data_IF_304602508576
#
_entry.id   IF_304602508576
#
_cell.length_a   1.000
_cell.length_b   1.000
_cell.length_c   1.000
_cell.angle_alpha   90.00
_cell.angle_beta   90.00
_cell.angle_gamma   90.00
#
_symmetry.space_group_name_H-M   'P 1'
#
loop_
_entity.id
_entity.type
_entity.pdbx_description
1 polymer ?
#
# COMPACT_ATOMS: atom_id res chain seq x y z
N UNK A 1 15.85 17.09 -29.65
CA UNK A 1 16.89 16.03 -29.11
C UNK A 1 17.86 16.57 -29.42
N UNK A 2 18.65 17.56 -29.70
CA UNK A 2 19.86 18.22 -29.62
C UNK A 2 20.66 18.20 -28.34
N UNK A 3 19.81 18.55 -26.98
CA UNK A 3 20.15 18.61 -25.69
C UNK A 3 20.37 17.07 -25.13
N UNK A 4 19.90 16.20 -25.46
CA UNK A 4 20.22 14.64 -24.87
C UNK A 4 21.47 14.10 -25.72
N UNK A 5 21.61 14.56 -27.23
CA UNK A 5 22.93 14.39 -27.54
C UNK A 5 24.18 14.94 -27.04
N UNK A 6 24.23 16.32 -26.49
CA UNK A 6 25.09 16.82 -26.34
C UNK A 6 25.56 16.39 -24.72
N UNK A 7 24.26 15.76 -24.45
CA UNK A 7 24.94 15.38 -22.89
C UNK A 7 25.13 14.15 -22.50
N UNK A 8 25.15 13.00 -23.54
CA UNK A 8 25.72 12.08 -24.10
C UNK A 8 27.10 12.16 -24.44
N UNK A 9 27.48 13.32 -25.34
CA UNK A 9 28.44 13.11 -25.65
C UNK A 9 29.63 13.93 -24.63
N UNK A 10 29.37 14.60 -24.07
CA UNK A 10 29.62 15.18 -22.66
C UNK A 10 30.01 14.15 -21.32
N UNK A 11 29.58 12.96 -21.34
CA UNK A 11 29.42 12.39 -20.16
C UNK A 11 30.78 11.15 -20.39
N UNK A 12 31.83 11.66 -19.80
CA UNK A 12 33.16 10.37 -20.02
C UNK A 12 32.36 8.90 -19.46
N UNK A 13 31.44 8.82 -18.83
CA UNK A 13 31.24 7.40 -17.87
C UNK A 13 30.01 6.85 -19.36
N UNK A 14 30.30 7.11 -20.48
CA UNK A 14 29.39 6.58 -22.24
C UNK A 14 31.03 6.15 -22.64
N UNK A 15 31.99 6.41 -22.55
CA UNK A 15 32.98 6.19 -23.62
C UNK A 15 33.46 4.64 -23.29
N UNK A 16 33.33 4.17 -22.19
CA UNK A 16 33.73 2.57 -22.64
C UNK A 16 32.43 1.65 -22.58
N UNK A 17 31.39 2.36 -22.35
CA UNK A 17 30.26 1.57 -22.93
C UNK A 17 29.87 0.55 -24.31
N UNK A 18 29.39 -0.48 -24.33
CA UNK A 18 29.09 -1.00 -25.68
C UNK A 18 28.10 0.02 -26.69
N UNK A 19 28.69 -0.41 -27.64
CA UNK A 19 27.55 0.21 -29.09
C UNK A 19 25.59 -0.06 -28.52
N UNK A 20 25.43 -1.07 -27.87
CA UNK A 20 24.36 -1.53 -27.81
C UNK A 20 23.73 -0.37 -26.17
N UNK A 21 24.49 -0.86 -25.40
CA UNK A 21 24.36 -0.25 -24.26
C UNK A 21 23.84 1.07 -24.48
N UNK A 22 24.93 1.74 -25.52
CA UNK A 22 24.56 3.11 -25.64
C UNK A 22 23.22 3.36 -26.42
N UNK A 23 22.79 2.83 -27.10
CA UNK A 23 21.34 2.04 -28.10
C UNK A 23 20.73 2.36 -26.94
N UNK A 24 20.57 1.25 -26.29
CA UNK A 24 19.40 0.77 -25.44
C UNK A 24 19.26 2.56 -24.29
N UNK A 25 20.49 2.76 -23.92
CA UNK A 25 20.21 3.94 -22.98
C UNK A 25 19.68 5.10 -23.69
N UNK A 26 19.68 6.06 -24.75
CA UNK A 26 18.94 6.30 -25.76
C UNK A 26 17.53 6.46 -26.11
N UNK A 27 17.18 4.85 -25.80
CA UNK A 27 16.00 4.87 -26.13
C UNK A 27 14.98 4.61 -24.82
N UNK A 28 15.76 4.25 -23.82
CA UNK A 28 14.81 3.88 -22.06
C UNK A 28 15.04 5.70 -22.23
N UNK A 29 15.97 6.57 -22.82
CA UNK A 29 15.80 7.99 -22.02
C UNK A 29 14.22 8.64 -22.85
N UNK A 30 14.59 8.25 -24.11
CA UNK A 30 13.69 8.85 -25.39
C UNK A 30 11.78 8.98 -24.74
N UNK A 31 12.02 7.13 -24.51
CA UNK A 31 10.86 6.61 -24.02
C UNK A 31 10.35 7.17 -22.41
N UNK A 32 11.27 7.42 -21.69
CA UNK A 32 10.51 8.56 -20.36
C UNK A 32 10.40 9.65 -20.49
N UNK A 33 11.26 10.73 -21.66
CA UNK A 33 10.82 12.04 -21.86
C UNK A 33 9.84 11.88 -22.68
N UNK A 34 9.15 10.89 -23.68
CA UNK A 34 7.74 11.20 -24.25
C UNK A 34 6.94 10.80 -24.01
N UNK A 35 7.08 10.20 -22.03
CA UNK A 35 5.81 9.76 -21.37
C UNK A 35 5.91 10.33 -20.07
N UNK A 36 6.62 11.20 -19.92
CA UNK A 36 6.95 12.20 -18.86
C UNK A 36 7.38 10.97 -17.59
N UNK A 37 8.32 10.57 -17.61
CA UNK A 37 8.26 9.50 -16.38
C UNK A 37 9.49 9.20 -15.87
N UNK A 38 10.06 9.35 -14.44
CA UNK A 38 11.17 8.72 -13.90
C UNK A 38 11.39 7.78 -13.72
N UNK A 39 10.63 6.47 -13.84
CA UNK A 39 10.96 5.46 -14.05
C UNK A 39 10.28 4.74 -15.03
N UNK A 40 10.88 3.67 -15.64
CA UNK A 40 10.12 2.57 -16.78
C UNK A 40 9.77 0.95 -15.65
N UNK A 41 9.33 0.70 -15.84
CA UNK A 41 8.69 -0.88 -14.93
C UNK A 41 8.07 -1.35 -15.95
N UNK A 42 8.02 -2.63 -16.17
CA UNK A 42 7.56 -3.75 -16.90
C UNK A 42 8.27 -4.79 -16.13
N UNK A 43 7.04 -6.00 -17.53
CA UNK A 43 8.24 -7.37 -17.63
C UNK A 43 8.99 -7.45 -18.34
N UNK A 44 9.76 -8.45 -18.29
CA UNK A 44 11.06 -8.91 -19.12
C UNK A 44 10.41 -8.70 -20.88
N UNK A 45 9.83 -9.12 -21.05
CA UNK A 45 9.23 -9.02 -22.49
C UNK A 45 7.92 -7.73 -23.25
N UNK A 46 7.42 -7.00 -21.76
CA UNK A 46 7.28 -5.33 -22.12
C UNK A 46 8.49 -4.52 -22.38
N UNK A 47 9.62 -4.96 -21.43
CA UNK A 47 10.68 -4.10 -21.46
C UNK A 47 11.50 -4.53 -22.77
N UNK A 48 11.37 -5.93 -23.43
CA UNK A 48 12.34 -5.61 -24.48
C UNK A 48 11.41 -5.34 -25.77
N UNK A 49 10.40 -5.66 -26.23
CA UNK A 49 9.59 -4.74 -26.94
C UNK A 49 9.54 -3.22 -26.80
N UNK A 50 9.56 -2.33 -25.81
CA UNK A 50 9.81 -1.24 -25.49
C UNK A 50 11.14 -0.87 -25.91
N UNK A 51 12.18 -1.75 -26.25
CA UNK A 51 12.86 -1.36 -26.48
C UNK A 51 13.75 -1.70 -27.71
N UNK A 52 12.66 -2.43 -28.31
CA UNK A 52 13.45 -2.76 -29.44
C UNK A 52 14.34 -3.93 -29.76
N UNK A 53 14.60 -4.71 -28.82
CA UNK A 53 15.60 -5.45 -28.73
C UNK A 53 15.13 -6.91 -27.81
N UNK A 54 15.93 -7.73 -28.41
CA UNK A 54 15.79 -8.89 -27.42
C UNK A 54 15.84 -8.77 -26.02
N UNK A 55 15.47 -9.72 -25.45
CA UNK A 55 15.58 -9.18 -23.26
C UNK A 55 17.17 -9.46 -23.10
N UNK A 56 17.62 -10.47 -23.85
CA UNK A 56 19.46 -10.92 -23.36
C UNK A 56 20.03 -10.20 -23.59
N UNK A 57 20.16 -9.39 -24.72
CA UNK A 57 20.79 -8.17 -24.99
C UNK A 57 20.52 -7.01 -24.69
N UNK A 58 19.20 -6.79 -24.25
CA UNK A 58 18.26 -5.91 -23.47
C UNK A 58 19.15 -5.35 -22.23
N UNK A 59 18.59 -7.00 -21.38
CA UNK A 59 19.83 -6.97 -20.11
C UNK A 59 21.01 -6.52 -19.72
N UNK A 60 21.86 -7.35 -20.66
CA UNK A 60 23.58 -6.99 -20.94
C UNK A 60 23.57 -5.39 -21.00
N UNK A 61 22.78 -4.84 -21.68
CA UNK A 61 23.65 -3.10 -21.80
C UNK A 61 22.61 -2.36 -20.70
N UNK A 62 21.81 -3.19 -19.55
CA UNK A 62 21.11 -2.52 -18.61
C UNK A 62 22.27 -2.49 -17.66
N UNK A 63 22.61 -3.86 -17.98
CA UNK A 63 23.29 -4.18 -16.84
C UNK A 63 25.12 -3.60 -16.98
N UNK A 64 25.55 -3.32 -18.27
CA UNK A 64 26.50 -2.24 -18.61
C UNK A 64 26.25 -0.61 -18.29
N UNK A 65 25.37 0.04 -18.41
CA UNK A 65 24.67 0.93 -17.99
C UNK A 65 24.30 1.44 -16.31
N UNK A 66 24.28 0.17 -15.70
CA UNK A 66 23.98 0.11 -14.33
C UNK A 66 25.50 0.37 -13.52
N UNK A 67 25.90 -0.70 -14.19
CA UNK A 67 27.92 -0.49 -13.78
C UNK A 67 28.40 0.88 -13.91
N UNK A 68 28.40 1.31 -15.22
CA UNK A 68 28.47 2.71 -15.35
C UNK A 68 27.77 3.83 -14.58
N UNK A 69 26.98 3.20 -13.68
CA UNK A 69 25.72 4.69 -12.81
C UNK A 69 25.16 5.40 -13.44
N UNK A 70 25.03 5.27 -14.65
CA UNK A 70 24.02 5.89 -15.45
C UNK A 70 22.27 5.95 -15.60
N UNK A 71 22.23 4.25 -14.88
CA UNK A 71 20.70 3.58 -14.87
C UNK A 71 20.89 3.02 -13.39
N UNK A 72 20.23 3.15 -12.80
CA UNK A 72 20.04 2.11 -11.73
C UNK A 72 18.56 0.94 -12.08
N UNK A 73 19.07 0.03 -11.69
CA UNK A 73 17.95 -1.54 -12.57
C UNK A 73 17.52 -2.34 -11.22
N UNK A 74 16.53 -2.14 -10.96
CA UNK A 74 16.70 -3.35 -9.96
C UNK A 74 15.42 -4.40 -10.59
N UNK A 75 15.72 -5.95 -10.33
CA UNK A 75 14.73 -6.96 -11.11
C UNK A 75 14.27 -7.86 -9.84
N UNK A 76 13.10 -7.51 -9.71
CA UNK A 76 12.21 -8.34 -8.84
C UNK A 76 11.69 -9.80 -9.87
N UNK A 77 11.20 -11.18 -9.13
CA UNK A 77 10.59 -12.19 -9.35
C UNK A 77 9.74 -11.91 -10.62
N UNK A 78 8.86 -10.55 -10.63
CA UNK A 78 7.70 -10.59 -11.99
C UNK A 78 7.61 -9.03 -13.01
N UNK A 79 9.15 -8.50 -12.34
CA UNK A 79 9.47 -7.34 -13.12
C UNK A 79 10.67 -6.65 -13.01
N UNK A 80 10.69 -5.67 -14.14
CA UNK A 80 11.97 -5.67 -13.78
C UNK A 80 11.82 -3.51 -13.88
N UNK A 81 12.66 -2.87 -13.28
CA UNK A 81 12.30 -1.12 -12.45
C UNK A 81 13.89 -0.80 -13.31
N UNK A 82 13.82 0.55 -14.23
CA UNK A 82 14.83 1.12 -14.55
C UNK A 82 14.83 2.78 -14.43
N UNK A 83 15.72 3.21 -13.60
CA UNK A 83 15.46 4.61 -12.77
C UNK A 83 16.71 5.49 -13.56
N UNK A 84 15.93 6.59 -14.31
CA UNK A 84 17.58 7.40 -14.96
C UNK A 84 17.93 8.22 -13.82
N UNK A 85 19.45 7.47 -13.60
CA UNK A 85 19.89 8.54 -12.22
C UNK A 85 20.40 10.18 -12.52
N UNK A 86 20.29 10.65 -14.06
CA UNK A 86 20.33 11.58 -13.93
C UNK A 86 19.20 12.57 -13.99
N UNK A 87 18.07 12.55 -13.90
CA UNK A 87 16.68 13.04 -13.56
C UNK A 87 16.81 12.91 -11.74
N UNK A 88 17.03 11.95 -11.61
CA UNK A 88 17.09 12.31 -9.74
C UNK A 88 17.80 13.30 -8.97
N UNK A 89 19.20 13.60 -9.96
CA UNK A 89 20.02 14.15 -9.34
C UNK A 89 19.66 15.65 -10.10
N UNK A 90 19.62 16.06 -11.39
CA UNK A 90 19.07 16.92 -11.40
C UNK A 90 17.37 17.47 -10.88
N UNK A 91 16.68 16.73 -10.73
CA UNK A 91 15.29 17.12 -9.80
C UNK A 91 16.07 17.71 -8.46
N UNK A 92 16.95 16.83 -8.17
CA UNK A 92 17.23 17.13 -6.26
C UNK A 92 18.13 18.88 -6.28
N UNK A 93 19.12 18.82 -7.64
CA UNK A 93 19.49 19.86 -7.64
C UNK A 93 18.46 21.01 -8.37
N UNK A 94 17.79 21.35 -8.83
CA UNK A 94 16.60 22.01 -9.19
C UNK A 94 15.97 22.05 -7.88
N UNK A 95 15.40 20.95 -6.96
CA UNK A 95 14.77 21.64 -5.77
C UNK A 95 15.90 22.47 -4.67
N UNK A 96 16.93 21.78 -4.99
CA UNK A 96 18.06 22.91 -4.12
C UNK A 96 17.82 24.16 -4.56
N UNK A 97 18.58 24.43 -6.22
CA UNK A 97 17.92 25.80 -6.92
C UNK A 97 16.77 26.70 -6.09
N UNK A 98 15.55 25.75 -6.10
CA UNK A 98 14.68 26.45 -5.91
C UNK A 98 14.54 27.10 -4.63
N UNK A 99 15.29 26.40 -3.44
CA UNK A 99 14.79 26.24 -2.47
C UNK A 99 16.05 27.62 -1.64
N UNK A 100 17.09 27.70 -2.54
CA UNK A 100 17.89 28.59 -2.36
C UNK A 100 17.97 29.73 -2.94
N UNK A 101 16.49 29.91 -4.10
CA UNK A 101 16.06 31.00 -4.69
C UNK A 101 14.95 31.90 -3.64
N UNK A 102 14.40 30.58 -2.97
CA UNK A 102 12.94 30.84 -1.79
C UNK A 102 13.90 31.60 -0.86
N UNK A 103 14.94 31.16 -0.01
CA UNK A 103 15.57 31.86 0.46
C UNK A 103 16.21 33.08 0.63
N UNK A 104 16.52 33.46 -0.45
CA UNK A 104 17.07 34.91 -1.05
C UNK A 104 15.90 35.84 -1.39
N UNK A 105 14.96 34.91 -1.99
CA UNK A 105 13.48 36.06 -2.42
C UNK A 105 13.34 36.96 -1.76
N UNK A 106 13.06 38.33 -1.62
CA UNK A 106 12.87 39.13 -0.79
C UNK A 106 10.70 39.46 -0.69
N UNK A 107 10.69 39.37 0.70
CA UNK A 107 9.92 39.16 1.37
C UNK A 107 8.56 39.94 0.40
N UNK A 108 8.52 40.87 -0.31
CA UNK A 108 7.30 41.61 -0.94
C UNK A 108 7.35 41.04 -2.03
N UNK A 109 7.78 39.85 -2.56
CA UNK A 109 8.01 38.83 -3.68
C UNK A 109 7.05 37.75 -3.29
N UNK A 110 7.61 37.11 -2.20
CA UNK A 110 6.43 35.95 -2.18
C UNK A 110 5.55 35.82 -2.09
N UNK A 111 4.78 35.46 -2.54
CA UNK A 111 3.30 35.12 -3.20
C UNK A 111 2.78 34.30 -1.56
N UNK A 112 1.59 35.30 -1.28
CA UNK A 112 1.19 35.59 0.04
C UNK A 112 0.65 33.73 0.09
N UNK A 113 0.93 33.02 0.42
CA UNK A 113 0.26 31.60 1.37
C UNK A 113 -0.77 31.96 1.01
N UNK A 114 -1.78 31.42 -0.19
CA UNK A 114 -3.06 31.68 0.11
C UNK A 114 -2.90 30.00 1.40
N UNK A 115 -3.86 30.75 2.30
CA UNK A 115 -4.29 29.20 3.22
C UNK A 115 -5.54 28.73 2.65
N UNK A 116 -4.68 27.86 1.95
CA UNK A 116 -5.72 26.94 1.90
C UNK A 116 -6.02 25.51 3.09
N UNK A 117 -6.24 26.99 3.81
CA UNK A 117 -7.28 26.03 5.07
C UNK A 117 -8.89 26.44 5.22
N UNK A 118 -9.85 25.61 4.55
CA UNK A 118 -11.09 25.37 5.03
C UNK A 118 -11.67 24.15 3.62
N UNK A 119 -10.87 22.93 4.05
CA UNK A 119 -11.55 21.86 3.44
C UNK A 119 -10.35 20.83 2.87
N UNK A 120 -10.16 19.88 4.53
CA UNK A 120 -9.96 18.16 3.92
C UNK A 120 -8.89 18.30 5.68
N UNK A 121 -9.96 17.66 6.72
CA UNK A 121 -9.37 16.94 7.81
C UNK A 121 -9.79 15.07 7.36
N UNK A 122 -8.40 15.07 6.79
CA UNK A 122 -8.71 13.61 6.83
C UNK A 122 -6.86 13.11 5.95
N UNK A 123 -6.12 13.11 7.49
CA UNK A 123 -4.88 12.31 7.18
C UNK A 123 -4.04 11.73 8.22
N UNK A 124 -4.43 10.78 8.94
CA UNK A 124 -3.27 9.70 9.51
C UNK A 124 -2.39 10.06 10.36
N UNK A 125 -2.33 10.10 11.81
CA UNK A 125 -1.12 10.04 12.07
C UNK A 125 -0.15 8.85 12.14
N UNK A 126 1.12 9.29 12.30
CA UNK A 126 2.51 8.37 12.05
C UNK A 126 3.03 7.96 13.59
N UNK A 127 2.97 6.44 13.64
CA UNK A 127 3.07 5.75 14.58
C UNK A 127 4.64 6.03 14.95
N UNK A 128 5.09 7.08 15.60
CA UNK A 128 6.29 6.95 16.55
C UNK A 128 6.19 5.73 17.52
N UNK A 129 7.35 5.24 17.10
CA UNK A 129 8.03 4.06 17.74
C UNK A 129 8.97 4.63 19.10
N UNK A 130 7.89 3.83 20.50
CA UNK A 130 8.15 3.73 21.74
C UNK A 130 9.01 2.87 21.51
N UNK A 131 10.32 2.73 21.95
CA UNK A 131 11.24 1.90 22.51
C UNK A 131 11.10 2.28 23.94
N UNK A 132 10.96 0.63 24.67
CA UNK A 132 10.65 0.33 25.63
C UNK A 132 12.07 -0.33 26.38
N UNK A 133 11.95 0.54 27.31
CA UNK A 133 13.78 0.29 28.02
C UNK A 133 13.05 -1.31 28.73
N UNK A 134 14.31 -1.96 29.40
CA UNK A 134 14.60 -3.37 29.91
C UNK A 134 14.88 -3.01 31.42
N UNK A 135 13.73 -3.28 32.30
CA UNK A 135 13.99 -3.01 33.60
C UNK A 135 13.92 -4.56 34.15
N UNK A 136 15.14 -4.94 34.61
CA UNK A 136 14.90 -6.67 35.33
C UNK A 136 14.86 -6.35 36.83
N UNK A 137 14.58 -7.76 37.18
CA UNK A 137 14.11 -8.26 38.19
C UNK A 137 13.23 -8.31 39.61
N UNK A 138 12.66 -9.26 40.79
CA UNK A 138 13.57 -10.65 40.54
C UNK A 138 12.38 -11.46 40.38
N UNK A 139 12.84 -12.93 40.03
CA UNK A 139 12.21 -13.98 40.48
C UNK A 139 12.36 -14.56 42.26
N UNK A 140 11.37 -14.87 42.87
CA UNK A 140 10.78 -15.56 43.70
C UNK A 140 10.51 -16.70 43.96
N UNK A 141 10.74 -18.25 44.14
CA UNK A 141 10.13 -19.50 44.24
C UNK A 141 8.86 -19.87 44.47
N UNK A 142 8.44 -20.80 44.46
CA UNK A 142 7.28 -21.59 44.97
C UNK A 142 7.14 -22.41 46.16
N UNK A 143 6.87 -22.26 47.28
CA UNK A 143 6.58 -23.21 47.95
C UNK A 143 5.27 -23.07 49.01
N UNK A 144 4.37 -24.48 49.18
CA UNK A 144 3.93 -24.39 50.02
C UNK A 144 2.31 -24.35 50.25
N UNK A 145 1.78 -26.06 50.05
CA UNK A 145 0.67 -26.16 50.56
C UNK A 145 -0.36 -26.03 50.90
N UNK A 146 -1.81 -26.62 51.43
CA UNK A 146 -2.67 -27.25 52.58
C UNK A 146 -3.70 -25.91 53.07
N UNK A 147 -4.59 -26.28 53.27
CA UNK A 147 -5.83 -27.54 53.18
C UNK A 147 -7.06 -26.75 54.48
N UNK A 148 -8.67 -27.36 53.29
CA UNK A 148 -9.55 -27.57 54.04
C UNK A 148 -10.41 -26.46 54.49
N UNK A 149 -11.55 -26.08 53.92
CA UNK A 149 -12.94 -26.85 54.70
C UNK A 149 -13.48 -24.94 55.61
N UNK A 150 -14.42 -24.57 55.86
CA UNK A 150 -15.79 -24.74 55.07
C UNK A 150 -17.17 -24.04 55.82
N UNK A 151 -18.18 -23.55 55.14
CA UNK A 151 -19.44 -23.03 55.67
C UNK A 151 -20.23 -22.42 54.49
N UNK A 152 -21.35 -23.10 54.60
CA UNK A 152 -22.92 -22.45 54.36
C UNK A 152 -23.09 -21.45 54.49
N UNK A 153 -24.23 -20.29 53.69
CA UNK A 153 -25.61 -20.23 53.93
C UNK A 153 -26.27 -19.19 52.58
N UNK A 154 -27.26 -19.80 51.83
CA UNK A 154 -28.59 -19.20 51.72
C UNK A 154 -28.62 -17.94 51.04
N UNK A 155 -29.25 -18.53 49.63
CA UNK A 155 -30.58 -17.19 49.53
C UNK A 155 -30.92 -15.83 49.64
N UNK A 156 -31.77 -14.66 49.37
CA UNK A 156 -32.65 -13.99 49.01
C UNK A 156 -32.18 -13.27 48.15
N UNK A 157 -33.19 -13.31 46.74
CA UNK A 157 -34.33 -12.46 46.49
C UNK A 157 -34.66 -11.52 46.45
N UNK A 158 -34.70 -10.47 45.48
CA UNK A 158 -35.44 -9.48 44.56
C UNK A 158 -35.20 -8.04 45.66
N UNK A 159 -34.60 -7.27 44.25
CA UNK A 159 -34.89 -5.94 44.26
C UNK A 159 -35.45 -5.16 43.48
N UNK A 160 -36.49 -5.06 42.58
CA UNK A 160 -36.81 -4.52 41.31
C UNK A 160 -36.67 -2.87 41.52
N UNK A 161 -35.95 -1.61 40.20
CA UNK A 161 -36.36 0.00 40.30
C UNK A 161 -34.98 0.62 40.33
N UNK A 162 -34.35 -0.06 39.19
CA UNK A 162 -33.98 0.79 38.68
C UNK A 162 -33.24 0.71 36.74
N UNK A 163 -33.18 1.57 36.15
CA UNK A 163 -33.15 1.25 34.74
C UNK A 163 -31.46 1.15 34.92
N UNK A 164 -31.26 -0.55 35.05
CA UNK A 164 -30.30 -0.82 34.67
C UNK A 164 -29.50 -0.58 33.30
N UNK A 165 -28.51 -0.08 33.05
CA UNK A 165 -27.39 0.00 31.84
C UNK A 165 -26.93 -1.42 31.86
N UNK A 166 -27.61 -1.99 30.28
CA UNK A 166 -27.36 -3.43 30.16
C UNK A 166 -25.90 -3.75 30.10
N UNK A 167 -25.71 -4.37 30.76
CA UNK A 167 -23.79 -4.97 30.70
C UNK A 167 -24.07 -6.01 30.33
N UNK A 168 -23.05 -6.71 29.05
CA UNK A 168 -23.19 -7.58 28.09
C UNK A 168 -23.18 -8.75 29.04
N UNK A 169 -23.56 -9.72 29.37
CA UNK A 169 -23.50 -10.88 30.05
C UNK A 169 -22.80 -11.74 29.09
N UNK A 170 -22.54 -12.97 29.76
CA UNK A 170 -21.09 -14.10 29.50
C UNK A 170 -21.54 -14.43 28.02
N UNK A 171 -23.23 -14.60 27.36
CA UNK A 171 -24.16 -15.24 26.47
C UNK A 171 -24.16 -14.25 25.48
N UNK A 172 -23.67 -12.96 25.31
CA UNK A 172 -23.34 -12.26 24.38
C UNK A 172 -22.22 -12.37 23.88
N UNK A 173 -21.21 -12.58 24.60
CA UNK A 173 -19.42 -12.44 24.29
C UNK A 173 -19.37 -13.99 23.70
N UNK A 174 -19.99 -14.99 24.06
CA UNK A 174 -19.71 -16.28 23.67
C UNK A 174 -20.71 -16.54 22.06
N UNK A 175 -21.70 -15.24 21.99
CA UNK A 175 -22.38 -15.35 20.50
C UNK A 175 -21.43 -14.92 19.52
N UNK A 176 -21.10 -13.55 19.83
CA UNK A 176 -20.12 -13.04 18.96
C UNK A 176 -19.07 -13.71 18.60
N UNK A 177 -18.58 -14.43 19.33
CA UNK A 177 -17.59 -15.01 19.15
C UNK A 177 -17.30 -16.91 18.56
N UNK A 178 -18.68 -16.85 18.75
CA UNK A 178 -19.11 -17.89 17.91
C UNK A 178 -19.51 -17.70 16.47
N UNK A 179 -20.27 -16.70 16.14
CA UNK A 179 -20.76 -16.22 14.92
C UNK A 179 -19.26 -15.52 14.01
N UNK A 180 -17.98 -15.29 14.90
CA UNK A 180 -16.86 -15.13 14.66
C UNK A 180 -16.55 -16.68 13.73
N UNK A 181 -16.38 -17.11 14.42
CA UNK A 181 -15.39 -18.48 14.54
C UNK A 181 -16.28 -19.23 13.08
N UNK A 182 -17.64 -19.10 12.74
CA UNK A 182 -18.24 -19.34 12.01
C UNK A 182 -18.64 -18.82 10.43
N UNK A 183 -18.78 -17.50 10.46
CA UNK A 183 -18.78 -16.60 9.12
C UNK A 183 -17.54 -15.75 8.70
N UNK A 184 -16.48 -15.56 10.01
CA UNK A 184 -15.45 -14.41 9.50
C UNK A 184 -14.50 -15.28 7.90
N UNK A 185 -14.64 -16.60 7.86
CA UNK A 185 -13.36 -17.26 7.47
C UNK A 185 -11.96 -16.56 7.55
N UNK A 186 -11.60 -15.92 8.57
CA UNK A 186 -10.48 -15.62 9.25
C UNK A 186 -9.86 -16.83 10.45
N UNK A 187 -9.32 -15.92 11.23
CA UNK A 187 -8.45 -17.00 12.10
C UNK A 187 -9.34 -17.35 13.17
N UNK A 188 -9.49 -18.17 13.41
CA UNK A 188 -10.76 -18.63 14.65
C UNK A 188 -10.01 -18.45 16.02
N UNK A 189 -11.03 -18.08 16.52
CA UNK A 189 -10.82 -17.84 18.38
C UNK A 189 -10.74 -19.30 18.81
N UNK A 190 -9.86 -19.70 19.66
CA UNK A 190 -10.15 -21.22 20.36
C UNK A 190 -10.42 -20.97 21.45
N UNK A 191 -10.12 -19.43 22.26
CA UNK A 191 -10.14 -19.84 23.75
C UNK A 191 -10.50 -17.74 24.11
N UNK A 192 -11.42 -17.62 24.35
CA UNK A 192 -11.50 -16.82 25.43
C UNK A 192 -10.80 -16.52 26.63
N UNK A 193 -9.88 -15.32 26.46
CA UNK A 193 -8.73 -14.49 27.59
C UNK A 193 -9.35 -13.80 28.32
N UNK A 194 -9.02 -13.21 29.35
CA UNK A 194 -9.44 -11.79 30.26
C UNK A 194 -9.42 -10.63 29.45
N UNK A 195 -8.51 -10.60 28.37
CA UNK A 195 -8.09 -9.89 27.71
C UNK A 195 -9.54 -9.49 26.12
N UNK A 196 -9.49 -10.59 25.77
CA UNK A 196 -10.91 -10.83 24.77
C UNK A 196 -12.20 -10.54 25.22
N UNK A 197 -12.17 -11.06 26.63
CA UNK A 197 -13.45 -10.90 27.36
C UNK A 197 -13.92 -9.50 27.85
N UNK A 198 -12.49 -8.78 27.98
CA UNK A 198 -12.85 -7.53 28.66
C UNK A 198 -12.93 -6.26 26.98
N UNK A 199 -12.81 -7.01 26.33
CA UNK A 199 -12.43 -5.98 24.72
C UNK A 199 -14.25 -6.50 24.57
N UNK A 200 -14.61 -7.87 24.36
CA UNK A 200 -15.92 -8.20 23.56
C UNK A 200 -17.24 -7.43 24.77
N UNK A 201 -16.89 -7.29 26.14
CA UNK A 201 -17.74 -6.74 26.87
C UNK A 201 -17.55 -4.86 26.45
N UNK A 202 -16.51 -4.19 26.57
CA UNK A 202 -16.70 -2.93 26.42
C UNK A 202 -17.48 -2.42 25.00
N UNK A 203 -17.20 -3.57 23.62
CA UNK A 203 -17.77 -3.16 22.41
C UNK A 203 -19.09 -3.71 22.39
N UNK A 204 -19.41 -4.73 23.08
CA UNK A 204 -21.18 -5.01 23.27
C UNK A 204 -21.91 -3.85 24.25
N UNK A 205 -21.19 -2.73 24.77
CA UNK A 205 -21.90 -1.61 25.30
C UNK A 205 -22.21 -0.96 24.73
N UNK A 206 -21.43 -0.59 23.06
CA UNK A 206 -21.65 0.32 22.12
C UNK A 206 -22.54 0.46 21.16
N UNK A 207 -23.96 0.96 21.23
CA UNK A 207 -24.78 0.91 20.56
C UNK A 207 -24.59 0.45 19.53
N UNK A 208 -23.60 1.40 18.24
CA UNK A 208 -23.58 0.94 17.04
C UNK A 208 -22.81 0.07 16.89
N UNK A 209 -21.73 -0.47 17.87
CA UNK A 209 -21.23 -2.14 16.98
C UNK A 209 -22.26 -2.83 17.26
N UNK A 210 -23.32 -3.01 18.79
CA UNK A 210 -24.39 -3.89 18.78
C UNK A 210 -25.13 -3.98 17.38
N UNK A 211 -25.46 -2.81 16.61
CA UNK A 211 -26.45 -3.26 15.91
C UNK A 211 -25.67 -3.74 14.56
N UNK A 212 -24.52 -3.38 14.36
CA UNK A 212 -23.51 -3.78 13.21
C UNK A 212 -22.86 -4.82 13.08
N UNK A 213 -22.42 -5.64 14.40
CA UNK A 213 -21.48 -6.10 14.45
C UNK A 213 -21.34 -7.56 13.66
N UNK A 214 -22.37 -8.23 13.45
CA UNK A 214 -23.10 -8.86 12.35
C UNK A 214 -22.85 -9.01 11.54
N UNK A 215 -23.04 -8.15 10.47
CA UNK A 215 -23.04 -7.44 9.14
C UNK A 215 -21.72 -7.27 8.93
N UNK A 216 -20.91 -6.53 10.06
CA UNK A 216 -19.69 -6.30 9.93
C UNK A 216 -19.00 -7.85 9.42
N UNK A 217 -19.08 -8.36 10.39
CA UNK A 217 -18.65 -10.13 10.41
C UNK A 217 -18.33 -10.70 8.86
N UNK A 218 -19.92 -10.27 8.75
CA UNK A 218 -20.12 -11.05 6.73
C UNK A 218 -19.18 -10.16 5.93
N UNK A 219 -19.04 -9.14 6.07
CA UNK A 219 -18.03 -8.02 5.06
C UNK A 219 -16.78 -8.60 5.06
N UNK A 220 -16.32 -9.02 6.23
CA UNK A 220 -14.94 -9.60 6.74
C UNK A 220 -15.36 -10.93 5.92
N UNK A 221 -16.07 -12.29 5.74
CA UNK A 221 -15.79 -13.42 5.30
C UNK A 221 -15.32 -12.83 3.12
N UNK A 222 -16.39 -11.71 3.16
CA UNK A 222 -15.44 -11.08 1.69
C UNK A 222 -15.09 -10.56 1.62
N UNK A 223 -13.78 -9.65 2.13
CA UNK A 223 -12.53 -9.16 2.16
C UNK A 223 -11.01 -10.24 1.93
N UNK A 224 -10.75 -9.88 0.59
CA UNK A 224 -9.98 -10.34 0.59
C UNK A 224 -8.62 -10.29 1.35
N UNK A 225 -8.54 -9.12 1.73
CA UNK A 225 -6.97 -8.40 2.54
C UNK A 225 -7.88 -8.86 4.25
N UNK A 226 -8.69 -8.80 4.50
CA UNK A 226 -9.27 -9.92 5.78
C UNK A 226 -8.35 -10.70 6.15
N UNK A 227 -9.34 -12.06 4.84
CA UNK A 227 -8.81 -13.56 4.48
C UNK A 227 -7.39 -13.33 4.24
N UNK A 228 -6.34 -12.23 4.26
CA UNK A 228 -5.14 -12.33 3.39
C UNK A 228 -4.72 -13.14 2.39
N UNK A 229 -5.73 -12.87 1.42
CA UNK A 229 -5.65 -13.40 -0.06
C UNK A 229 -4.60 -12.73 -1.03
N UNK A 230 -4.40 -11.92 -0.21
CA UNK A 230 -3.84 -10.72 -1.09
C UNK A 230 -1.81 -10.85 -1.35
N UNK A 231 -1.00 -11.21 -2.65
CA UNK A 231 -0.03 -12.03 -2.58
C UNK A 231 0.95 -10.72 -1.83
N UNK A 232 1.77 -11.44 -1.70
CA UNK A 232 3.34 -11.28 -0.63
C UNK A 232 2.90 -10.29 0.90
N UNK A 233 1.49 -10.88 1.27
CA UNK A 233 1.18 -10.54 2.64
C UNK A 233 0.59 -11.42 3.24
N UNK A 234 1.35 -12.04 4.13
CA UNK A 234 0.65 -12.98 5.35
C UNK A 234 0.07 -12.19 6.60
N UNK A 235 -0.92 -11.69 6.24
CA UNK A 235 -1.62 -11.17 7.49
C UNK A 235 -2.90 -11.16 7.06
N UNK A 236 -3.51 -11.80 8.50
CA UNK A 236 -4.90 -12.18 8.13
C UNK A 236 -5.70 -11.64 9.74
N UNK A 237 -7.21 -11.09 9.67
CA UNK A 237 -7.45 -10.77 10.76
C UNK A 237 -7.85 -11.56 12.04
N UNK A 238 -7.89 -11.26 13.01
CA UNK A 238 -8.27 -12.35 14.00
C UNK A 238 -9.11 -11.31 14.97
N UNK A 239 -9.98 -11.96 15.71
CA UNK A 239 -11.07 -11.76 16.47
C UNK A 239 -10.14 -10.00 17.83
N UNK A 240 -9.36 -10.38 18.17
CA UNK A 240 -8.37 -9.75 18.74
C UNK A 240 -8.30 -8.08 18.22
N UNK A 241 -8.04 -8.12 16.71
CA UNK A 241 -8.19 -6.83 15.81
C UNK A 241 -9.29 -6.46 15.85
N UNK A 242 -10.50 -7.86 15.56
CA UNK A 242 -12.21 -6.91 15.53
C UNK A 242 -12.89 -6.20 17.02
N UNK A 243 -12.01 -6.59 17.57
CA UNK A 243 -12.42 -6.21 18.71
C UNK A 243 -11.32 -4.67 19.03
N UNK A 244 -10.27 -4.45 18.95
CA UNK A 244 -9.20 -3.60 19.26
C UNK A 244 -9.54 -2.37 19.02
N UNK A 245 -9.99 -1.96 18.47
CA UNK A 245 -10.17 -0.76 17.98
C UNK A 245 -12.03 -0.16 17.76
N UNK A 246 -12.12 0.67 18.18
CA UNK A 246 -13.72 1.34 18.31
C UNK A 246 -14.35 1.38 16.60
N UNK A 247 -13.45 1.95 15.62
CA UNK A 247 -13.53 2.29 14.98
C UNK A 247 -13.61 0.86 13.36
N UNK A 248 -13.13 0.11 13.96
CA UNK A 248 -12.90 -1.59 12.73
C UNK A 248 -14.58 -1.85 12.08
N UNK A 249 -15.12 -1.77 13.19
CA UNK A 249 -16.92 -1.90 12.92
C UNK A 249 -17.69 -0.74 11.68
N UNK A 250 -17.20 0.35 12.06
CA UNK A 250 -17.22 1.72 11.11
C UNK A 250 -16.56 1.60 10.04
N UNK A 251 -15.22 1.08 9.88
CA UNK A 251 -15.02 0.98 8.41
C UNK A 251 -15.05 0.27 8.11
N UNK A 252 -15.29 -1.19 8.39
CA UNK A 252 -15.89 -2.22 7.60
C UNK A 252 -17.36 -1.93 6.86
N UNK A 253 -17.93 -1.39 7.75
CA UNK A 253 -19.10 -1.00 7.03
C UNK A 253 -19.37 0.36 6.08
N UNK A 254 -18.34 1.25 6.05
CA UNK A 254 -17.90 1.73 5.27
C UNK A 254 -16.74 1.82 3.83
N UNK A 255 -16.55 0.17 3.85
CA UNK A 255 -16.46 -0.30 3.02
C UNK A 255 -14.93 -0.17 2.41
N UNK A 256 -14.08 0.26 3.53
CA UNK A 256 -12.40 0.34 3.73
C UNK A 256 -11.96 -0.38 3.51
N UNK A 257 -12.86 -1.96 4.05
CA UNK A 257 -11.73 -3.09 2.87
C UNK A 257 -12.50 -3.87 1.93
N UNK A 258 -13.57 -3.70 1.25
CA UNK A 258 -14.33 -4.38 0.45
C UNK A 258 -13.35 -4.08 -0.67
N UNK A 259 -12.95 -5.46 -1.62
CA UNK A 259 -12.59 -5.67 -2.79
C UNK A 259 -12.43 -4.55 -4.07
N UNK A 260 -11.73 -3.37 -3.98
CA UNK A 260 -12.11 -2.52 -5.01
C UNK A 260 -11.92 -3.48 -6.15
N UNK A 261 -12.09 -3.23 -6.96
CA UNK A 261 -12.29 -3.30 -8.16
C UNK A 261 -10.90 -2.45 -8.87
N UNK A 262 -9.79 -3.66 -8.73
CA UNK A 262 -8.48 -2.80 -9.43
C UNK A 262 -9.00 -2.47 -10.88
N UNK A 263 -9.49 -1.59 -11.51
CA UNK A 263 -8.77 -1.29 -13.27
C UNK A 263 -7.50 -1.36 -13.02
N UNK A 264 -7.24 -2.70 -14.15
CA UNK A 264 -6.02 -2.75 -14.45
C UNK A 264 -5.06 -1.36 -14.94
N UNK A 265 -4.80 -1.11 -13.64
CA UNK A 265 -3.58 0.39 -14.01
C UNK A 265 -2.95 -0.44 -15.40
N UNK A 266 -3.18 -0.31 -16.21
CA UNK A 266 -1.99 -0.86 -17.66
C UNK A 266 -0.77 0.31 -16.76
N UNK A 267 0.61 -0.43 -17.51
CA UNK A 267 1.74 -0.34 -17.04
C UNK A 267 2.03 0.94 -18.05
N UNK A 268 3.23 1.67 -17.49
CA UNK A 268 3.43 2.94 -18.66
C UNK A 268 3.49 1.93 -20.22
N UNK A 269 4.28 0.76 -20.31
CA UNK A 269 4.57 -0.11 -21.33
C UNK A 269 3.45 -0.57 -22.38
N UNK A 270 1.99 -0.81 -21.04
CA UNK A 270 0.90 -1.34 -22.02
C UNK A 270 0.09 -1.03 -22.64
N UNK A 271 0.21 0.93 -21.50
CA UNK A 271 -0.38 2.31 -22.62
C UNK A 271 0.48 2.42 -23.40
N UNK A 272 1.70 2.53 -23.83
CA UNK A 272 2.34 2.59 -24.83
C UNK A 272 1.99 1.61 -26.32
N UNK A 273 1.57 0.24 -25.82
CA UNK A 273 1.37 -0.51 -26.49
C UNK A 273 0.16 -0.74 -27.30
N UNK A 274 -0.70 0.15 -26.20
CA UNK A 274 -1.66 0.33 -26.57
C UNK A 274 -2.38 1.66 -27.71
N UNK A 275 -1.47 2.44 -27.73
CA UNK A 275 -1.08 3.86 -28.10
C UNK A 275 -0.84 3.59 -29.80
N UNK A 276 -0.01 2.41 -29.42
CA UNK A 276 1.32 2.23 -30.90
C UNK A 276 0.24 1.32 -32.11
N UNK A 277 -1.32 0.55 -31.33
CA UNK A 277 -2.13 -0.21 -31.97
C UNK A 277 -2.57 1.21 -32.45
N UNK A 278 -3.28 1.34 -31.53
CA UNK A 278 -4.01 2.58 -32.03
C UNK A 278 -3.70 3.66 -33.07
N UNK A 279 -2.56 3.94 -33.13
CA UNK A 279 -1.73 4.87 -33.90
C UNK A 279 -1.63 3.82 -35.49
N UNK A 280 -1.89 2.70 -35.53
CA UNK A 280 -1.20 1.59 -36.43
C UNK A 280 -2.78 1.97 -37.13
N UNK A 281 -3.80 1.30 -36.36
CA UNK A 281 -4.40 0.97 -36.86
C UNK A 281 -5.88 2.51 -37.62
N UNK A 282 -5.28 3.78 -36.78
CA UNK A 282 -5.50 4.91 -37.66
C UNK A 282 -4.68 5.12 -38.56
N UNK A 283 -3.18 4.55 -39.15
CA UNK A 283 -2.83 4.79 -40.12
C UNK A 283 -3.72 4.16 -41.47
N UNK A 284 -3.74 3.13 -41.07
CA UNK A 284 -5.18 1.90 -42.39
C UNK A 284 -5.73 2.42 -42.87
N UNK A 285 -6.65 3.03 -41.92
CA UNK A 285 -8.13 4.08 -42.53
C UNK A 285 -7.75 4.94 -43.61
N UNK A 286 -6.91 5.71 -43.95
CA UNK A 286 -6.26 6.50 -44.72
C UNK A 286 -6.25 6.66 -46.13
N UNK A 287 -6.15 5.22 -46.31
CA UNK A 287 -5.78 4.51 -47.85
C UNK A 287 -7.14 4.05 -48.32
N UNK A 288 -7.87 4.82 -48.45
CA UNK A 288 -9.56 4.57 -49.27
C UNK A 288 -8.96 4.86 -50.48
N UNK A 289 -9.48 4.22 -51.53
CA UNK A 289 -9.32 3.93 -52.75
C UNK A 289 -9.41 5.47 -53.64
N UNK A 290 -8.06 5.85 -54.26
CA UNK A 290 -8.25 6.90 -55.10
C UNK A 290 -9.34 6.44 -56.42
N UNK A 291 -10.86 6.90 -55.99
CA UNK A 291 -11.04 6.59 -57.84
C UNK A 291 -10.88 7.47 -58.74
N UNK A 292 -10.35 6.64 -59.39
CA UNK A 292 -9.80 7.25 -60.94
C UNK A 292 -11.38 8.17 -61.69
N UNK A 293 -10.87 9.29 -61.73
CA UNK A 293 -12.51 9.23 -62.40
C UNK A 293 -12.24 9.56 -63.99
N UNK A 294 -12.34 8.91 -64.80
CA UNK A 294 -12.03 9.36 -66.50
C UNK A 294 -12.48 10.16 -67.03
#
# INVERSE_FOLDING_TARGET
MCDFLQAWIRDDRVEGLSLQARGIWMEVRALMDQMDLSQLKGTEEQLASALRSDWASARQALDELHAARLLYVKHWKTFTVVIDRSREKEAKREDERQSRWDAVRPETQKKPKQNQSVEQIASEPKQTQMRFEDEQKPVCQPERQQESQSATAKTAEQNAGEETLHRPGVASVNHLIRTWNDFSRCRKCNRITPKRMKLAIARLQERYFVDNWQEAIQRVSESDFLRGKIPDKDWIADVEWFLSNENVVVWIMEGKYDNRQKEKKLTAVERFMKKAEECQNSALVRDGPVSSVA
#
